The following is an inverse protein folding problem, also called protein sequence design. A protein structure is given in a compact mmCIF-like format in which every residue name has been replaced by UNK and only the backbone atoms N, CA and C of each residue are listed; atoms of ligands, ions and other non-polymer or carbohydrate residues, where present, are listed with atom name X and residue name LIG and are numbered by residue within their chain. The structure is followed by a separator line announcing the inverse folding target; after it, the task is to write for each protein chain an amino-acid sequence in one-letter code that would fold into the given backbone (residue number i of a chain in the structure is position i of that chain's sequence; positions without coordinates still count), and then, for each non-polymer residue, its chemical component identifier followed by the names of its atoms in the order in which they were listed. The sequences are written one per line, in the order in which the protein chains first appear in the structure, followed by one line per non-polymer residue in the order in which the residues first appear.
data_IF_990882228407
#
_entry.id   IF_990882228407
#
_cell.length_a   1.000
_cell.length_b   1.000
_cell.length_c   1.000
_cell.angle_alpha   90.00
_cell.angle_beta   90.00
_cell.angle_gamma   90.00
#
_symmetry.space_group_name_H-M   'P 1'
#
loop_
_entity.id
_entity.type
_entity.pdbx_description
1 polymer ?
#
# COMPACT_ATOMS: atom_id res chain seq x y z
N UNK A 1 -11.86 -8.68 4.34
CA UNK A 1 -11.01 -8.36 5.42
C UNK A 1 -11.69 -7.18 5.95
N UNK A 2 -11.05 -6.78 7.28
CA UNK A 2 -11.37 -5.87 8.10
C UNK A 2 -11.05 -4.73 7.67
N UNK A 3 -11.48 -3.95 7.88
CA UNK A 3 -10.64 -2.10 7.74
C UNK A 3 -10.93 -1.67 9.48
N UNK A 4 -9.66 -1.45 9.83
CA UNK A 4 -9.88 -0.52 11.16
C UNK A 4 -9.69 0.73 10.90
N UNK A 5 -10.78 1.36 11.72
CA UNK A 5 -11.13 2.63 11.75
C UNK A 5 -10.13 3.64 12.75
N UNK A 6 -9.67 4.53 12.81
CA UNK A 6 -9.18 5.96 13.40
C UNK A 6 -10.34 5.93 14.62
N UNK A 7 -9.79 6.16 15.77
CA UNK A 7 -11.28 5.84 16.79
C UNK A 7 -12.16 7.24 17.11
N UNK A 8 -11.13 8.43 16.11
CA UNK A 8 -11.94 9.70 16.38
C UNK A 8 -12.20 10.54 15.01
N UNK A 9 -12.63 9.55 14.14
CA UNK A 9 -12.52 9.40 13.01
C UNK A 9 -14.38 10.50 13.16
N UNK A 10 -15.17 10.13 13.60
CA UNK A 10 -16.41 10.71 14.06
C UNK A 10 -16.30 11.97 14.57
N UNK A 11 -15.53 12.31 15.27
CA UNK A 11 -15.06 14.06 15.63
C UNK A 11 -14.23 14.81 14.81
N UNK A 12 -13.36 13.94 13.77
CA UNK A 12 -13.44 14.62 12.68
C UNK A 12 -12.56 13.50 11.51
N UNK A 13 -13.49 13.89 10.37
CA UNK A 13 -13.61 13.39 9.22
C UNK A 13 -12.49 12.84 8.52
N UNK A 14 -11.61 14.10 8.43
CA UNK A 14 -10.34 13.95 7.79
C UNK A 14 -9.78 12.50 8.37
N UNK A 15 -9.79 12.19 9.73
CA UNK A 15 -9.24 11.05 10.18
C UNK A 15 -9.63 9.93 9.47
N UNK A 16 -10.68 9.92 8.78
CA UNK A 16 -11.03 8.59 8.13
C UNK A 16 -9.98 8.03 7.16
N UNK A 17 -9.04 8.85 6.47
CA UNK A 17 -7.85 8.66 6.06
C UNK A 17 -6.84 7.55 6.29
N UNK A 18 -7.09 7.82 7.32
CA UNK A 18 -5.34 7.05 8.20
C UNK A 18 -6.30 5.99 8.87
N UNK A 19 -7.35 5.05 8.11
CA UNK A 19 -7.87 3.76 8.61
C UNK A 19 -6.95 2.87 7.76
N UNK A 20 -6.58 1.61 8.14
CA UNK A 20 -5.89 0.58 7.88
C UNK A 20 -6.17 -0.98 7.95
N UNK A 21 -6.01 -1.93 6.98
CA UNK A 21 -6.20 -3.31 6.64
C UNK A 21 -5.25 -3.82 7.51
N UNK A 22 -3.85 -3.40 7.80
CA UNK A 22 -2.93 -3.55 8.98
C UNK A 22 -3.42 -3.63 9.84
N UNK A 23 -3.50 -4.68 10.69
CA UNK A 23 -3.68 -4.58 11.86
C UNK A 23 -2.49 -4.42 12.86
N UNK A 24 -1.97 -3.97 13.82
CA UNK A 24 -1.44 -3.61 14.95
C UNK A 24 -0.44 -2.30 14.25
N UNK A 25 -0.51 -1.47 13.64
CA UNK A 25 -0.42 -0.07 13.40
C UNK A 25 -0.36 0.78 14.67
N UNK A 26 0.57 2.04 14.57
CA UNK A 26 0.59 3.01 15.80
C UNK A 26 -0.40 3.92 15.71
N UNK A 27 -1.41 3.84 14.48
CA UNK A 27 -2.33 4.62 14.42
C UNK A 27 -3.91 3.71 14.91
N UNK A 28 -3.90 2.31 14.50
CA UNK A 28 -5.14 1.88 14.75
C UNK A 28 -4.27 0.69 15.66
N UNK A 29 -4.92 0.80 17.05
CA UNK A 29 -5.09 -0.64 17.89
C UNK A 29 -5.51 -1.78 18.09
N UNK A 30 -5.25 -2.63 18.67
CA UNK A 30 -5.89 -4.02 18.48
C UNK A 30 -7.02 -3.45 19.69
N UNK A 31 -8.61 -4.09 18.96
CA UNK A 31 -9.87 -4.24 19.50
C UNK A 31 -10.59 -2.42 19.12
N UNK A 32 -9.92 -1.77 18.20
CA UNK A 32 -10.24 -0.76 17.19
C UNK A 32 -11.31 -1.05 16.24
N UNK A 33 -12.69 -0.01 16.36
CA UNK A 33 -13.55 -0.18 16.15
C UNK A 33 -13.13 -0.90 14.34
N UNK A 34 -14.07 -2.07 13.91
CA UNK A 34 -13.56 -2.65 12.63
C UNK A 34 -14.70 -2.86 11.35
N UNK A 35 -14.46 -2.82 10.18
CA UNK A 35 -15.57 -3.13 9.06
C UNK A 35 -15.47 -4.44 8.03
N UNK A 36 -16.17 -5.31 7.95
CA UNK A 36 -15.77 -6.24 6.87
C UNK A 36 -16.15 -5.06 5.51
N UNK A 37 -14.89 -5.46 5.22
CA UNK A 37 -14.89 -4.89 3.34
C UNK A 37 -14.60 -6.15 2.51
N UNK A 38 -14.33 -5.83 1.13
CA UNK A 38 -14.13 -6.91 0.24
C UNK A 38 -12.73 -6.21 -0.22
N UNK A 39 -11.63 -7.03 -0.47
CA UNK A 39 -10.31 -7.15 -0.77
C UNK A 39 -10.44 -7.28 -2.26
N UNK A 40 -9.87 -6.50 -3.19
CA UNK A 40 -9.60 -6.59 -4.40
C UNK A 40 -7.91 -6.97 -4.56
N UNK A 41 -7.75 -8.00 -5.25
CA UNK A 41 -6.54 -8.99 -5.74
C UNK A 41 -5.87 -7.83 -7.23
N UNK A 42 -5.09 -6.76 -6.39
CA UNK A 42 -5.19 -5.20 -7.38
C UNK A 42 -4.08 -5.89 -8.82
N UNK A 43 -3.07 -7.01 -8.35
CA UNK A 43 -2.06 -7.52 -9.84
C UNK A 43 -3.46 -7.93 -10.67
N UNK A 44 -4.40 -8.83 -9.98
CA UNK A 44 -4.89 -9.60 -10.81
C UNK A 44 -6.45 -8.53 -11.80
N UNK A 45 -6.40 -7.81 -10.81
CA UNK A 45 -7.62 -6.49 -11.48
C UNK A 45 -6.45 -5.80 -12.29
N UNK A 46 -5.32 -5.62 -12.48
CA UNK A 46 -4.06 -4.37 -13.14
C UNK A 46 -4.15 -5.55 -14.49
N UNK A 47 -3.88 -6.55 -14.49
CA UNK A 47 -3.55 -7.69 -15.63
C UNK A 47 -5.26 -7.66 -16.66
N UNK A 48 -6.23 -7.56 -16.13
CA UNK A 48 -7.59 -7.26 -16.82
C UNK A 48 -8.00 -5.85 -17.65
N UNK A 49 -7.15 -5.09 -17.15
CA UNK A 49 -7.20 -3.65 -17.52
C UNK A 49 -6.02 -3.69 -18.95
N UNK A 50 -5.14 -4.87 -18.93
CA UNK A 50 -4.85 -5.29 -20.18
C UNK A 50 -3.74 -3.73 -20.64
N UNK A 51 -3.85 -2.76 -20.28
CA UNK A 51 -3.21 -1.54 -21.09
C UNK A 51 -1.62 -1.16 -20.45
N UNK A 52 -1.08 -0.36 -20.89
CA UNK A 52 0.38 0.44 -20.46
C UNK A 52 -0.17 1.50 -19.41
N UNK A 53 0.34 1.30 -18.27
CA UNK A 53 0.23 2.64 -17.34
C UNK A 53 1.34 3.49 -17.05
N UNK A 54 1.07 4.95 -17.68
CA UNK A 54 1.96 5.66 -17.43
C UNK A 54 2.47 6.32 -15.53
N UNK A 55 1.71 6.07 -14.91
CA UNK A 55 1.81 6.70 -13.78
C UNK A 55 0.69 5.67 -12.77
N UNK A 56 1.22 5.27 -11.45
CA UNK A 56 0.65 4.50 -10.77
C UNK A 56 0.76 5.64 -9.11
N UNK A 57 -0.19 5.57 -8.61
CA UNK A 57 0.15 6.08 -7.18
C UNK A 57 -1.04 5.47 -6.43
N UNK A 58 0.13 4.99 -4.94
CA UNK A 58 -0.13 4.31 -3.95
C UNK A 58 -0.02 4.95 -2.74
N UNK A 59 -0.98 5.06 -1.53
CA UNK A 59 -1.01 5.76 -0.74
C UNK A 59 -2.54 4.58 0.37
N UNK A 60 -2.23 3.84 1.20
CA UNK A 60 -3.04 2.49 1.07
C UNK A 60 -2.17 2.70 2.68
N UNK A 61 -1.90 3.28 3.59
CA UNK A 61 -1.46 2.85 5.02
C UNK A 61 -1.32 1.95 5.92
N UNK A 62 0.05 1.59 4.97
CA UNK A 62 0.60 0.35 5.36
C UNK A 62 0.05 -0.97 4.29
N UNK A 63 -0.85 -0.87 3.64
CA UNK A 63 -1.15 -1.93 3.37
C UNK A 63 -0.35 -2.07 2.03
N UNK A 64 0.24 -0.85 1.35
CA UNK A 64 1.39 -0.65 0.28
C UNK A 64 2.43 -2.01 0.15
N UNK A 65 2.94 -2.41 1.35
CA UNK A 65 3.90 -3.53 1.37
C UNK A 65 3.72 -4.89 0.91
N UNK A 66 2.33 -5.27 1.30
CA UNK A 66 1.57 -6.72 0.80
C UNK A 66 1.49 -6.41 -0.93
N UNK A 67 0.76 -5.19 -1.91
CA UNK A 67 0.33 -4.55 -2.40
C UNK A 67 1.74 -4.57 -3.16
N UNK A 68 2.66 -4.29 -3.22
CA UNK A 68 4.06 -3.97 -3.81
C UNK A 68 4.88 -5.09 -3.95
N UNK A 69 4.48 -6.33 -2.69
CA UNK A 69 5.47 -7.40 -2.71
C UNK A 69 4.62 -8.15 -3.71
N UNK A 70 3.28 -8.10 -4.23
CA UNK A 70 2.67 -8.61 -4.83
C UNK A 70 2.82 -8.30 -6.31
N UNK A 71 2.91 -6.97 -6.48
CA UNK A 71 3.22 -5.82 -7.64
C UNK A 71 4.73 -6.50 -8.25
N UNK A 72 5.53 -6.40 -7.48
CA UNK A 72 7.24 -6.02 -7.73
C UNK A 72 7.95 -7.19 -8.48
N UNK A 73 7.15 -8.74 -8.08
CA UNK A 73 7.77 -10.17 -8.39
C UNK A 73 6.24 -10.20 -9.42
N UNK A 74 5.54 -9.74 -9.86
CA UNK A 74 4.58 -10.11 -10.97
C UNK A 74 5.60 -9.28 -12.44
N UNK A 75 4.91 -9.86 -13.34
CA UNK A 75 5.08 -9.14 -14.88
C UNK A 75 4.42 -7.81 -15.16
N UNK A 76 3.56 -7.71 -13.97
CA UNK A 76 2.56 -6.57 -14.24
C UNK A 76 3.72 -5.18 -13.45
N UNK A 77 4.00 -5.64 -13.40
CA UNK A 77 5.08 -4.48 -12.89
C UNK A 77 5.69 -3.49 -14.02
N UNK A 78 5.81 -4.45 -15.01
CA UNK A 78 7.07 -3.57 -16.79
C UNK A 78 5.70 -2.97 -17.15
N UNK A 79 4.59 -2.80 -16.80
CA UNK A 79 3.68 -2.18 -17.39
C UNK A 79 3.37 -0.87 -16.64
N UNK A 80 4.02 -0.57 -15.78
CA UNK A 80 4.12 0.85 -15.11
C UNK A 80 5.43 1.91 -15.31
N UNK A 81 5.52 2.55 -15.93
CA UNK A 81 6.64 3.58 -16.47
C UNK A 81 7.10 4.14 -14.72
N UNK A 82 6.14 4.98 -14.04
CA UNK A 82 5.99 5.41 -12.89
C UNK A 82 5.16 4.96 -11.95
N UNK A 83 5.67 4.19 -10.45
CA UNK A 83 5.13 4.31 -9.50
C UNK A 83 5.24 5.08 -8.42
N UNK A 84 4.66 5.71 -7.88
CA UNK A 84 4.77 6.91 -6.24
C UNK A 84 3.88 6.24 -5.60
N UNK A 85 4.45 5.82 -4.14
CA UNK A 85 3.99 5.06 -2.91
C UNK A 85 4.30 6.24 -1.77
N UNK A 86 3.53 6.02 -0.78
CA UNK A 86 3.29 7.25 0.08
C UNK A 86 3.66 5.83 0.96
N UNK A 87 4.92 5.53 1.61
CA UNK A 87 5.14 4.13 2.51
C UNK A 87 4.92 5.10 3.62
N UNK A 88 4.17 3.80 4.83
CA UNK A 88 3.85 4.95 6.46
C UNK A 88 4.65 4.31 7.32
N UNK A 89 6.20 4.13 6.98
CA UNK A 89 7.25 3.34 7.81
C UNK A 89 7.32 3.91 9.13
N UNK A 90 7.36 4.54 9.64
CA UNK A 90 6.97 5.28 10.88
C UNK A 90 5.91 4.71 11.47
N UNK A 91 4.34 4.77 11.12
CA UNK A 91 3.52 3.91 11.44
C UNK A 91 3.61 2.22 11.61
N UNK A 92 4.45 2.47 11.01
CA UNK A 92 4.53 0.69 10.40
C UNK A 92 5.99 0.04 10.87
N UNK A 93 6.53 0.05 12.10
CA UNK A 93 8.30 -0.31 12.38
C UNK A 93 8.59 -1.86 12.31
N UNK A 94 6.92 -3.03 12.13
CA UNK A 94 7.65 -4.22 12.05
C UNK A 94 7.42 -5.05 10.43
N UNK A 95 7.09 -3.51 9.25
CA UNK A 95 7.16 -3.77 8.30
C UNK A 95 8.53 -3.59 7.55
N UNK A 96 9.67 -2.80 8.39
CA UNK A 96 10.76 -1.85 7.81
C UNK A 96 11.99 -3.07 7.33
N UNK A 97 11.78 -4.81 7.52
CA UNK A 97 12.81 -5.22 6.91
C UNK A 97 12.14 -5.98 5.43
N UNK A 98 10.51 -5.35 5.19
CA UNK A 98 10.00 -5.86 3.76
C UNK A 98 10.29 -4.53 3.23
N UNK A 99 10.10 -3.30 3.86
CA UNK A 99 10.40 -2.33 3.04
C UNK A 99 11.69 -2.20 2.51
N UNK A 100 12.73 -2.37 3.08
CA UNK A 100 13.98 -3.17 2.42
C UNK A 100 14.15 -3.73 1.57
N UNK A 101 13.48 -4.95 1.18
CA UNK A 101 13.41 -5.74 0.66
C UNK A 101 12.53 -5.18 -0.70
N UNK A 102 12.00 -4.37 -0.70
CA UNK A 102 10.88 -3.91 -1.63
C UNK A 102 11.96 -3.03 -2.47
N UNK A 103 12.28 -2.17 -1.46
CA UNK A 103 13.66 -1.09 -2.34
C UNK A 103 14.43 -1.53 -2.87
N UNK A 104 15.04 -2.71 -2.37
CA UNK A 104 16.34 -3.49 -3.35
C UNK A 104 15.75 -4.36 -4.63
N UNK A 105 14.34 -4.98 -4.81
CA UNK A 105 13.79 -5.47 -5.85
C UNK A 105 13.66 -4.62 -6.41
N UNK A 106 12.98 -2.83 -6.16
CA UNK A 106 12.79 -1.88 -7.23
C UNK A 106 14.17 -1.28 -7.73
N UNK A 107 15.20 -1.64 -6.94
CA UNK A 107 16.30 -0.90 -7.70
C UNK A 107 17.08 -1.78 -8.84
N UNK A 108 16.43 -2.98 -9.18
CA UNK A 108 16.82 -4.20 -9.60
C UNK A 108 15.94 -4.05 -10.80
N UNK A 109 14.89 -3.31 -11.33
CA UNK A 109 13.90 -2.84 -12.17
C UNK A 109 14.49 -2.17 -13.13
N UNK A 110 14.51 -2.09 -14.24
CA UNK A 110 14.52 -1.34 -15.91
C UNK A 110 13.49 -0.68 -16.67
N UNK A 111 12.87 -1.08 -16.53
CA UNK A 111 11.33 -0.51 -17.11
C UNK A 111 10.73 0.26 -16.09
N UNK A 112 10.45 0.30 -14.76
CA UNK A 112 10.00 1.30 -13.92
C UNK A 112 10.80 1.92 -12.89
N UNK A 113 10.27 2.93 -12.95
CA UNK A 113 11.21 3.63 -12.19
C UNK A 113 10.16 3.72 -10.34
N UNK A 114 10.36 3.49 -9.52
CA UNK A 114 9.53 3.56 -8.00
C UNK A 114 10.37 4.70 -6.93
N UNK A 115 9.53 6.22 -7.27
CA UNK A 115 9.50 6.75 -5.82
C UNK A 115 8.60 5.72 -4.53
N UNK A 116 9.41 5.76 -3.09
CA UNK A 116 8.98 5.15 -2.04
C UNK A 116 8.36 6.29 -0.94
N UNK A 117 8.86 7.54 -1.74
CA UNK A 117 8.89 8.76 -0.32
C UNK A 117 7.94 9.69 -0.51
N UNK A 118 6.98 9.83 -1.58
CA UNK A 118 5.86 10.32 -1.58
C UNK A 118 5.46 10.80 -0.94
N UNK A 119 5.34 12.51 -0.55
CA UNK A 119 4.37 13.33 1.01
C UNK A 119 3.87 14.24 0.24
#
# INVERSE_FOLDING_TARGET
VKLFRHPKRRENRFLSSVSSICEDSRIVKKGSDAVEIQKIDFVKWLKQINQHIGILKIDIEGAEVELLEALLWSNEVNRCDYIFCETHEPEFPHLLDRYKRLRKRASALTNTTINFDWH
#
